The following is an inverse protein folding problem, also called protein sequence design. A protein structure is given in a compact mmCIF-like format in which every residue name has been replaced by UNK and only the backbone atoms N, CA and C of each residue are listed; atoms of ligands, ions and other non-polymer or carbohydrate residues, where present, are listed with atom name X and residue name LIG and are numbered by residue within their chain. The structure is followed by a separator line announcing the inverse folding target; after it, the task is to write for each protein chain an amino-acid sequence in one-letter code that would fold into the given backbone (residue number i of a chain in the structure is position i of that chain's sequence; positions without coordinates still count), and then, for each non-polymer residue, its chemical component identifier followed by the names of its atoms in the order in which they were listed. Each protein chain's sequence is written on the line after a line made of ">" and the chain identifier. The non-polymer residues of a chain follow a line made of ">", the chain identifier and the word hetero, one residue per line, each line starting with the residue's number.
data_IF_369091503563
#
_entry.id   IF_369091503563
#
_cell.length_a   1.000
_cell.length_b   1.000
_cell.length_c   1.000
_cell.angle_alpha   90.00
_cell.angle_beta   90.00
_cell.angle_gamma   90.00
#
_symmetry.space_group_name_H-M   'P 1'
#
loop_
_entity.id
_entity.type
_entity.pdbx_description
1 polymer ?
#
# COMPACT_ATOMS: atom_id res chain seq x y z
N UNK A 1 8.07 10.94 5.81
CA UNK A 1 8.40 11.81 4.98
C UNK A 1 7.83 11.24 3.73
N UNK A 2 6.26 11.93 3.43
CA UNK A 2 5.22 11.20 2.91
C UNK A 2 5.61 11.12 0.91
N UNK A 3 4.91 10.09 0.71
CA UNK A 3 4.70 9.70 -0.72
C UNK A 3 4.03 10.45 -1.49
N UNK A 4 3.78 10.94 -2.60
CA UNK A 4 3.06 11.66 -3.41
C UNK A 4 1.81 10.85 -4.42
N UNK A 5 2.05 9.56 -4.82
CA UNK A 5 1.80 8.63 -6.04
C UNK A 5 0.90 7.80 -4.99
N UNK A 6 -0.55 7.50 -5.41
CA UNK A 6 -1.08 6.53 -4.88
C UNK A 6 -1.89 5.69 -5.76
N UNK A 7 -1.54 4.12 -5.63
CA UNK A 7 -2.13 2.74 -6.04
C UNK A 7 -3.39 2.74 -5.31
N UNK A 8 -4.55 2.89 -6.12
CA UNK A 8 -6.06 2.53 -5.46
C UNK A 8 -6.16 1.33 -5.25
N UNK A 9 -6.96 0.77 -4.32
CA UNK A 9 -7.49 -0.69 -4.29
C UNK A 9 -9.30 -0.69 -3.80
N UNK A 10 -9.79 -1.76 -4.33
CA UNK A 10 -11.15 -2.01 -3.65
C UNK A 10 -11.01 -3.00 -2.53
N UNK A 11 -9.89 -3.89 -2.44
CA UNK A 11 -9.84 -4.75 -1.14
C UNK A 11 -8.35 -4.99 -0.94
N UNK A 12 -7.77 -4.10 0.09
CA UNK A 12 -6.56 -3.79 0.50
C UNK A 12 -6.21 -4.97 1.37
N UNK A 13 -6.47 -5.88 2.00
CA UNK A 13 -6.21 -6.99 2.38
C UNK A 13 -6.00 -7.95 1.83
N UNK A 14 -6.46 -8.51 0.37
CA UNK A 14 -6.17 -9.30 -0.40
C UNK A 14 -4.83 -8.69 -1.06
N UNK A 15 -5.02 -7.51 -1.46
CA UNK A 15 -3.72 -7.02 -2.80
C UNK A 15 -2.64 -7.12 -1.97
N UNK A 16 -2.58 -6.37 -0.71
CA UNK A 16 -1.59 -6.81 0.55
C UNK A 16 -1.06 -8.25 0.42
N UNK A 17 -1.67 -9.01 0.81
CA UNK A 17 -1.33 -10.59 0.68
C UNK A 17 -0.74 -11.10 -0.71
N UNK A 18 -1.51 -10.37 -1.59
CA UNK A 18 -0.48 -10.71 -3.03
C UNK A 18 0.37 -10.42 -3.12
N UNK A 19 0.71 -8.85 -2.85
CA UNK A 19 1.70 -8.33 -3.38
C UNK A 19 3.02 -8.73 -2.02
N UNK A 20 2.65 -9.53 -0.97
CA UNK A 20 3.74 -9.66 -0.05
C UNK A 20 4.09 -11.05 -0.53
N UNK A 21 3.25 -12.26 -0.98
CA UNK A 21 3.65 -13.15 -1.57
C UNK A 21 4.61 -12.79 -2.67
N UNK A 22 4.67 -12.02 -3.62
CA UNK A 22 5.29 -11.99 -4.44
C UNK A 22 6.35 -11.23 -4.20
N UNK A 23 6.65 -10.89 -3.00
CA UNK A 23 7.89 -10.60 -2.49
C UNK A 23 8.23 -9.38 -2.76
N UNK A 24 7.24 -7.88 -2.84
CA UNK A 24 7.28 -6.27 -2.49
C UNK A 24 7.74 -5.78 -1.63
N UNK A 25 8.73 -5.13 -1.51
CA UNK A 25 9.14 -4.10 -0.34
C UNK A 25 7.97 -3.21 -0.05
N UNK A 26 7.88 -4.17 1.88
CA UNK A 26 7.39 -2.79 2.33
C UNK A 26 7.94 -1.86 3.76
N UNK A 27 7.56 -1.08 3.31
CA UNK A 27 8.54 -0.06 4.31
C UNK A 27 8.16 0.36 5.54
N UNK A 28 6.86 -0.29 6.10
CA UNK A 28 6.01 -0.10 6.90
C UNK A 28 4.73 -1.33 7.33
N UNK A 29 4.36 -1.33 8.39
CA UNK A 29 2.90 -2.08 8.61
C UNK A 29 1.80 -1.27 8.10
N UNK A 30 0.82 -1.97 7.29
CA UNK A 30 -0.73 -1.25 6.94
C UNK A 30 -0.95 -0.49 8.36
N UNK A 31 -1.67 0.79 7.54
CA UNK A 31 -2.27 1.84 8.68
C UNK A 31 -3.31 1.59 8.27
N UNK A 32 -4.44 1.70 9.38
CA UNK A 32 -5.57 1.59 9.66
C UNK A 32 -6.09 3.10 9.85
N UNK A 33 -6.48 4.01 8.99
CA UNK A 33 -7.13 5.38 9.35
C UNK A 33 -8.81 5.46 8.95
N UNK A 34 -9.05 6.68 9.64
CA UNK A 34 -10.58 7.32 9.69
C UNK A 34 -11.10 7.22 7.96
N UNK A 35 -10.05 7.68 6.90
CA UNK A 35 -10.41 7.62 5.45
C UNK A 35 -10.28 6.28 4.74
N UNK A 36 -9.59 5.36 5.40
CA UNK A 36 -9.15 4.81 4.57
C UNK A 36 -7.77 3.12 5.05
N UNK A 37 -7.77 2.49 4.49
CA UNK A 37 -6.13 1.42 4.76
C UNK A 37 -5.13 1.85 3.60
N UNK A 38 -3.59 2.43 4.54
CA UNK A 38 -2.82 2.29 3.59
C UNK A 38 -1.56 1.92 4.01
N UNK A 39 -0.55 1.25 2.77
CA UNK A 39 0.83 0.77 3.08
C UNK A 39 1.44 1.41 2.07
N UNK A 40 2.89 2.09 2.23
CA UNK A 40 3.92 2.30 1.50
C UNK A 40 4.83 0.99 1.52
N UNK A 41 4.95 0.85 0.04
CA UNK A 41 5.53 0.07 -0.51
C UNK A 41 6.59 0.58 -1.62
N UNK A 42 7.91 -0.47 -1.84
CA UNK A 42 8.60 0.13 -3.13
C UNK A 42 8.54 -0.67 -4.52
N UNK A 43 7.96 -0.10 -5.52
CA UNK A 43 8.41 -1.00 -6.86
C UNK A 43 10.09 -1.55 -7.15
N UNK A 44 10.29 -2.13 -8.33
CA UNK A 44 11.61 -2.62 -8.56
C UNK A 44 12.76 -1.95 -9.02
N UNK A 45 12.46 -0.47 -8.93
CA UNK A 45 12.97 0.50 -9.11
C UNK A 45 13.29 1.12 -7.71
N UNK A 46 13.02 1.19 -7.12
CA UNK A 46 13.01 2.05 -5.63
C UNK A 46 12.06 3.12 -5.77
N UNK A 47 10.77 3.40 -6.82
CA UNK A 47 10.08 4.52 -6.49
C UNK A 47 9.14 4.15 -5.13
N UNK A 48 8.59 4.66 -4.58
CA UNK A 48 7.81 4.60 -3.26
C UNK A 48 5.85 4.58 -3.54
N UNK A 49 5.16 4.29 -3.23
CA UNK A 49 3.86 4.05 -3.52
C UNK A 49 2.89 3.95 -2.36
N UNK A 50 1.84 4.52 -1.96
CA UNK A 50 0.94 4.59 -1.17
C UNK A 50 0.10 3.07 -2.05
N UNK A 51 0.04 2.36 -1.74
CA UNK A 51 -1.45 1.27 -1.64
C UNK A 51 -2.42 1.60 -0.51
N UNK A 52 -3.53 1.99 -0.98
CA UNK A 52 -4.77 3.25 -0.96
C UNK A 52 -6.27 2.28 -1.05
N UNK A 53 -6.55 1.97 0.29
CA UNK A 53 -7.92 1.47 -0.14
C UNK A 53 -8.81 2.78 1.04
N UNK A 54 -9.71 3.58 0.39
CA UNK A 54 -10.56 4.19 0.93
C UNK A 54 -11.96 3.43 1.27
N UNK A 55 -12.28 4.17 2.43
CA UNK A 55 -13.61 3.64 3.47
C UNK A 55 -14.55 4.31 2.32
N UNK A 56 -15.97 3.61 1.96
CA UNK A 56 -16.58 4.05 1.77
C UNK A 56 -17.27 4.77 2.30
#
# INVERSE_FOLDING_TARGET
>A
MGVWVFLHTDDFQTDYAAMRDAGVTFHEEPRHEVYGSVVVWSDPFGNRWDLLQLKA
#
